data_IF_610120258375
#
_entry.id   IF_610120258375
#
_cell.length_a   1.000
_cell.length_b   1.000
_cell.length_c   1.000
_cell.angle_alpha   90.00
_cell.angle_beta   90.00
_cell.angle_gamma   90.00
#
_symmetry.space_group_name_H-M   'P 1'
#
loop_
_entity.id
_entity.type
_entity.pdbx_description
1 polymer ?
#
# COMPACT_ATOMS: atom_id res chain seq x y z
N UNK A 1 5.98 -24.61 4.00
CA UNK A 1 6.56 -24.10 2.73
C UNK A 1 5.32 -23.93 2.04
N UNK A 2 4.54 -22.22 2.37
CA UNK A 2 3.89 -21.99 0.70
C UNK A 2 4.22 -21.97 -0.63
N UNK A 3 3.28 -22.80 -1.21
CA UNK A 3 3.77 -22.93 -2.98
C UNK A 3 3.59 -21.62 -3.69
N UNK A 4 5.05 -21.52 -4.26
CA UNK A 4 4.96 -20.11 -4.57
C UNK A 4 3.62 -19.97 -5.69
N UNK A 5 3.77 -18.74 -5.96
CA UNK A 5 1.82 -18.66 -7.13
C UNK A 5 2.44 -18.81 -8.23
N UNK A 6 2.02 -18.98 -9.66
CA UNK A 6 1.70 -18.63 -10.71
C UNK A 6 2.32 -17.73 -11.28
N UNK A 7 3.16 -17.07 -12.48
CA UNK A 7 3.72 -15.87 -12.95
C UNK A 7 2.45 -15.17 -12.91
N UNK A 8 1.17 -15.34 -13.81
CA UNK A 8 -0.04 -15.03 -13.75
C UNK A 8 -0.67 -14.04 -12.95
N UNK A 9 -0.59 -14.79 -11.72
CA UNK A 9 -1.15 -14.42 -10.37
C UNK A 9 -0.71 -13.35 -9.71
N UNK A 10 0.70 -13.56 -9.66
CA UNK A 10 1.35 -12.51 -9.42
C UNK A 10 1.51 -11.45 -10.15
N UNK A 11 1.38 -11.60 -11.59
CA UNK A 11 1.17 -10.18 -12.11
C UNK A 11 -0.01 -9.48 -11.77
N UNK A 12 -1.47 -10.13 -11.42
CA UNK A 12 -2.46 -9.28 -11.68
C UNK A 12 -2.33 -9.06 -9.83
N UNK A 13 -1.23 -9.52 -8.87
CA UNK A 13 -1.50 -9.35 -7.70
C UNK A 13 -0.50 -8.75 -6.91
N UNK A 14 0.71 -9.42 -6.95
CA UNK A 14 1.99 -9.14 -6.03
C UNK A 14 1.98 -7.16 -6.06
N UNK A 15 2.17 -7.29 -4.72
CA UNK A 15 2.59 -5.77 -4.63
C UNK A 15 1.58 -4.86 -4.25
N UNK A 16 0.22 -5.64 -4.70
CA UNK A 16 -0.74 -4.75 -3.86
C UNK A 16 -1.96 -5.71 -3.26
N UNK A 17 -2.10 -4.70 -2.19
CA UNK A 17 -3.43 -5.09 -0.86
C UNK A 17 -4.78 -4.36 -1.42
N UNK A 18 -6.28 -4.64 -0.42
CA UNK A 18 -6.87 -4.29 -0.56
C UNK A 18 -6.83 -3.23 0.27
N UNK A 19 -7.13 -1.85 0.35
CA UNK A 19 -7.35 -0.91 1.31
C UNK A 19 -7.54 -0.99 2.74
N UNK A 20 -7.19 -1.26 3.42
CA UNK A 20 -7.43 -1.46 4.50
C UNK A 20 -8.68 -0.64 5.17
N UNK A 21 -8.88 0.73 5.04
CA UNK A 21 -9.51 1.61 5.01
C UNK A 21 -10.84 1.42 4.70
N UNK A 22 -11.08 1.81 3.26
CA UNK A 22 -12.66 1.61 2.86
C UNK A 22 -12.52 -0.09 2.34
N UNK A 23 -11.82 -1.08 1.97
CA UNK A 23 -11.92 -2.33 1.27
C UNK A 23 -11.86 -2.18 -0.25
N UNK A 24 -11.37 -0.69 -0.92
CA UNK A 24 -11.09 -0.90 -2.14
C UNK A 24 -10.15 -1.97 -2.62
N UNK A 25 -10.35 -2.67 -3.78
CA UNK A 25 -9.90 -3.54 -4.24
C UNK A 25 -8.46 -2.94 -5.38
N UNK A 26 -8.90 -1.45 -6.34
CA UNK A 26 -8.30 -0.96 -6.97
C UNK A 26 -7.43 -0.32 -5.72
N UNK A 27 -6.55 0.22 -5.82
CA UNK A 27 -5.02 0.61 -5.56
C UNK A 27 -5.45 2.40 -5.46
N UNK A 28 -5.64 3.17 -4.66
CA UNK A 28 -6.10 4.45 -4.80
C UNK A 28 -5.07 5.23 -5.69
N UNK A 29 -5.64 6.63 -6.12
CA UNK A 29 -4.64 7.57 -6.92
C UNK A 29 -4.12 8.55 -5.36
N UNK A 30 -3.22 8.45 -5.26
CA UNK A 30 -2.21 9.39 -4.55
C UNK A 30 -2.33 10.30 -5.15
N UNK A 31 -2.77 11.72 -5.41
CA UNK A 31 -2.78 12.50 -6.09
C UNK A 31 -2.34 13.95 -5.30
N UNK A 32 -1.62 13.65 -4.16
CA UNK A 32 -1.12 14.72 -3.40
C UNK A 32 0.35 15.35 -3.63
N UNK A 33 0.79 16.49 -2.88
CA UNK A 33 2.13 16.86 -3.22
C UNK A 33 2.87 16.46 -1.56
N UNK A 34 2.17 16.23 -0.70
CA UNK A 34 2.71 16.27 0.80
C UNK A 34 1.59 15.05 1.58
N UNK A 35 2.35 14.56 3.09
CA UNK A 35 1.82 13.84 3.27
C UNK A 35 1.91 14.38 4.85
N UNK A 36 0.88 13.88 5.66
CA UNK A 36 1.11 14.94 7.18
C UNK A 36 1.96 13.82 8.19
N UNK A 37 2.09 14.28 9.76
CA UNK A 37 3.35 13.37 10.59
C UNK A 37 2.05 13.39 11.28
N UNK A 38 1.84 12.36 12.17
CA UNK A 38 1.47 12.45 13.42
C UNK A 38 1.42 13.28 14.30
N UNK A 39 2.90 14.17 14.76
CA UNK A 39 2.89 14.74 15.55
C UNK A 39 4.72 15.62 15.55
N UNK A 40 5.07 16.42 16.23
CA UNK A 40 6.72 16.94 15.55
C UNK A 40 7.60 16.21 15.69
N UNK A 41 6.83 15.32 16.86
CA UNK A 41 8.31 14.49 17.32
C UNK A 41 8.65 13.61 15.89
N UNK A 42 7.50 12.84 15.36
CA UNK A 42 7.71 11.86 14.76
C UNK A 42 7.99 12.51 13.23
N UNK A 43 7.95 14.28 13.12
CA UNK A 43 8.29 14.60 12.13
C UNK A 43 10.31 15.41 12.21
N UNK A 44 10.49 15.07 13.36
CA UNK A 44 11.65 15.30 13.83
C UNK A 44 12.55 14.46 13.34
N UNK A 45 12.03 13.29 13.30
CA UNK A 45 12.80 11.85 13.41
C UNK A 45 12.43 10.84 12.17
N UNK A 46 12.53 11.81 11.19
CA UNK A 46 12.13 10.99 10.01
C UNK A 46 13.48 10.41 9.30
#
# INVERSE_FOLDING_TARGET
>A
MSTPLHFETLQLHAGQQADPTTKSRAVPIYQTTSYVFDNAQHAANL
#
